data_IF_049559330099
#
_entry.id   IF_049559330099
#
_cell.length_a   1.000
_cell.length_b   1.000
_cell.length_c   1.000
_cell.angle_alpha   90.00
_cell.angle_beta   90.00
_cell.angle_gamma   90.00
#
_symmetry.space_group_name_H-M   'P 1'
#
loop_
_entity.id
_entity.type
_entity.pdbx_description
1 polymer ?
#
# COMPACT_ATOMS: atom_id res chain seq x y z
N UNK A 1 7.87 -10.12 1.08
CA UNK A 1 9.40 -9.46 1.59
C UNK A 1 10.60 -9.91 0.61
N UNK A 2 11.09 -8.70 0.01
CA UNK A 2 12.45 -9.07 -0.99
C UNK A 2 12.93 -10.15 -0.58
N UNK A 3 13.21 -11.77 -1.30
CA UNK A 3 14.12 -12.81 -0.69
C UNK A 3 15.31 -12.33 -0.25
N UNK A 4 16.23 -13.55 -0.07
CA UNK A 4 17.22 -13.66 0.85
C UNK A 4 18.14 -12.52 0.92
N UNK A 5 17.81 -11.82 1.37
CA UNK A 5 19.22 -10.52 1.19
C UNK A 5 20.76 -10.87 1.65
N UNK A 6 20.88 -12.05 1.93
CA UNK A 6 22.61 -12.12 3.07
C UNK A 6 23.01 -12.20 1.99
N UNK A 7 22.72 -12.63 0.66
CA UNK A 7 24.20 -12.90 -0.45
C UNK A 7 24.22 -11.75 -1.39
N UNK A 8 23.35 -11.09 -1.24
CA UNK A 8 23.76 -9.74 -2.49
C UNK A 8 25.05 -8.66 -1.85
N UNK A 9 26.38 -8.70 -1.94
CA UNK A 9 27.51 -7.91 -2.48
C UNK A 9 27.03 -6.66 -2.46
N UNK A 10 26.64 -6.00 -1.55
CA UNK A 10 26.27 -4.58 -1.85
C UNK A 10 27.30 -3.37 -0.54
N UNK A 11 27.97 -2.33 -1.46
CA UNK A 11 28.70 -1.56 -1.02
C UNK A 11 27.93 -0.96 -0.16
N UNK A 12 27.89 -1.14 1.29
CA UNK A 12 27.06 -0.02 1.74
C UNK A 12 27.29 1.22 1.94
N UNK A 13 28.72 1.79 1.85
CA UNK A 13 29.37 2.87 2.41
C UNK A 13 28.74 3.78 0.71
N UNK A 14 29.08 3.05 -0.36
CA UNK A 14 28.76 3.58 -1.48
C UNK A 14 27.67 4.20 -1.84
N UNK A 15 26.40 3.57 -1.53
CA UNK A 15 25.12 3.21 -1.29
C UNK A 15 24.20 4.41 -0.57
N UNK A 16 25.49 4.75 1.09
CA UNK A 16 25.08 5.92 1.91
C UNK A 16 25.38 6.81 0.77
N UNK A 17 26.63 7.29 0.52
CA UNK A 17 27.13 7.90 -0.24
C UNK A 17 25.88 8.96 -1.81
N UNK A 18 25.48 7.43 -2.47
CA UNK A 18 24.92 8.01 -3.28
C UNK A 18 23.78 8.43 -2.65
N UNK A 19 22.88 8.18 -1.33
CA UNK A 19 21.84 8.77 -1.03
C UNK A 19 22.09 10.21 -0.66
N UNK A 20 23.65 10.45 0.27
CA UNK A 20 23.60 11.68 0.74
C UNK A 20 23.30 12.84 -0.27
N UNK A 21 23.88 12.37 -1.83
CA UNK A 21 23.84 12.93 -3.07
C UNK A 21 22.75 13.51 -3.74
N UNK A 22 21.85 12.10 -3.69
CA UNK A 22 20.63 12.66 -4.12
C UNK A 22 19.47 13.09 -3.13
N UNK A 23 19.85 13.50 -1.99
CA UNK A 23 19.41 14.33 -1.10
C UNK A 23 19.80 15.55 -1.23
N UNK A 24 20.71 15.91 -1.48
CA UNK A 24 21.79 17.04 -1.39
C UNK A 24 21.26 17.66 -2.84
N UNK A 25 21.60 17.13 -4.25
CA UNK A 25 20.95 17.76 -5.17
C UNK A 25 19.62 17.79 -5.50
N UNK A 26 18.50 16.93 -4.66
CA UNK A 26 17.20 17.07 -4.88
C UNK A 26 16.17 17.39 -4.13
N UNK A 27 16.30 17.24 -2.79
CA UNK A 27 16.05 17.23 -1.75
C UNK A 27 16.42 19.01 -1.57
N UNK A 28 14.30 19.74 -1.83
CA UNK A 28 14.69 20.99 -0.99
C UNK A 28 13.60 21.18 -0.13
N UNK A 29 14.13 22.51 0.96
CA UNK A 29 13.90 23.27 1.71
C UNK A 29 12.48 23.45 1.43
N UNK A 30 11.70 23.10 2.86
CA UNK A 30 10.12 23.57 2.81
C UNK A 30 10.29 24.60 1.78
N UNK A 31 10.59 25.91 2.46
CA UNK A 31 10.14 27.08 1.11
C UNK A 31 11.06 27.63 0.17
N UNK A 32 11.69 26.16 -0.48
CA UNK A 32 11.93 26.44 -1.88
C UNK A 32 11.11 25.19 -2.39
N UNK A 33 10.51 24.53 -1.88
CA UNK A 33 9.28 23.52 -3.25
C UNK A 33 8.33 24.20 -3.22
N UNK A 34 8.43 23.50 -4.81
CA UNK A 34 6.90 24.48 -5.47
C UNK A 34 5.66 23.45 -4.71
N UNK A 35 4.75 24.38 -4.70
CA UNK A 35 3.40 23.66 -5.02
C UNK A 35 2.92 22.30 -5.60
N UNK A 36 2.69 21.56 -5.16
CA UNK A 36 2.19 20.28 -6.12
C UNK A 36 0.98 20.51 -7.00
N UNK A 37 0.96 20.10 -7.97
CA UNK A 37 0.14 20.08 -9.12
C UNK A 37 -0.14 19.17 -8.85
N UNK A 38 -0.63 17.93 -7.81
CA UNK A 38 -1.51 17.63 -7.79
C UNK A 38 -2.34 17.71 -6.88
N UNK A 39 -3.81 17.00 -6.85
CA UNK A 39 -5.10 17.21 -5.97
C UNK A 39 -4.60 15.77 -4.62
N UNK A 40 -4.35 15.40 -4.81
CA UNK A 40 -4.00 14.28 -3.93
C UNK A 40 -4.20 12.58 -5.25
N UNK A 41 -4.22 11.54 -4.31
CA UNK A 41 -4.95 9.99 -5.03
C UNK A 41 -6.21 10.09 -5.23
N UNK A 42 -6.39 10.20 -6.08
CA UNK A 42 -8.15 9.33 -5.97
C UNK A 42 -8.28 8.65 -6.20
N UNK A 43 -7.54 7.57 -6.88
CA UNK A 43 -7.89 6.08 -6.62
C UNK A 43 -7.10 5.61 -6.93
N UNK A 44 -6.07 4.01 -6.43
CA UNK A 44 -5.11 3.15 -6.71
C UNK A 44 -5.73 1.96 -7.17
N UNK A 45 -5.95 1.95 -8.50
CA UNK A 45 -6.42 0.51 -9.09
C UNK A 45 -5.41 -0.72 -9.06
N UNK A 46 -5.88 -2.03 -8.72
CA UNK A 46 -5.22 -2.91 -8.35
C UNK A 46 -5.94 -4.12 -9.38
N UNK A 47 -5.29 -5.40 -9.62
CA UNK A 47 -5.99 -6.22 -10.50
C UNK A 47 -6.19 -7.79 -9.03
N UNK A 48 -7.81 -8.38 -9.52
CA UNK A 48 -7.91 -9.32 -8.58
C UNK A 48 -8.40 -9.89 -9.27
N UNK A 49 -8.03 -11.80 -8.81
CA UNK A 49 -8.68 -12.95 -9.22
C UNK A 49 -10.42 -13.39 -9.31
N UNK A 50 -10.43 -12.35 -8.22
CA UNK A 50 -12.05 -13.31 -7.68
C UNK A 50 -12.51 -11.89 -6.78
N UNK A 51 -13.72 -11.85 -7.67
CA UNK A 51 -14.03 -9.85 -6.71
C UNK A 51 -14.75 -10.22 -5.55
N UNK A 52 -15.49 -11.24 -5.82
CA UNK A 52 -16.40 -11.95 -4.06
C UNK A 52 -15.55 -12.08 -3.04
N UNK A 53 -13.79 -12.85 -3.45
CA UNK A 53 -13.37 -12.84 -2.18
C UNK A 53 -12.58 -11.60 -1.99
N UNK A 54 -12.19 -11.06 -2.70
CA UNK A 54 -11.41 -9.68 -2.73
C UNK A 54 -12.44 -8.72 -2.02
N UNK A 55 -13.83 -8.48 -2.46
CA UNK A 55 -15.14 -7.79 -1.61
C UNK A 55 -15.12 -8.07 -0.15
N UNK A 56 -15.31 -9.88 0.29
CA UNK A 56 -15.31 -10.13 1.62
C UNK A 56 -14.21 -9.74 2.57
N UNK A 57 -13.44 -9.49 1.82
CA UNK A 57 -11.49 -9.54 2.42
C UNK A 57 -11.92 -7.80 2.59
N UNK A 58 -11.80 -7.03 2.07
CA UNK A 58 -11.78 -5.76 2.22
C UNK A 58 -12.93 -4.89 2.78
N UNK A 59 -13.95 -5.36 2.47
CA UNK A 59 -15.23 -4.92 3.22
C UNK A 59 -15.60 -5.75 4.22
N UNK A 60 -15.72 -7.06 4.34
CA UNK A 60 -16.43 -7.71 5.72
C UNK A 60 -14.96 -8.11 6.55
N UNK A 61 -13.58 -8.29 6.36
CA UNK A 61 -13.13 -8.61 7.85
C UNK A 61 -12.28 -6.84 7.92
N UNK A 62 -11.99 -6.22 6.23
CA UNK A 62 -11.24 -5.11 6.85
C UNK A 62 -12.17 -4.01 7.39
N UNK A 63 -13.19 -3.82 7.01
CA UNK A 63 -14.08 -3.01 7.02
C UNK A 63 -14.08 -1.45 6.24
N UNK A 64 -13.75 -1.99 5.23
CA UNK A 64 -13.97 -0.68 4.28
C UNK A 64 -14.72 -0.91 3.15
N UNK A 65 -15.63 -0.26 3.42
CA UNK A 65 -16.94 -0.23 2.35
C UNK A 65 -17.00 -0.30 0.86
N UNK A 66 -17.77 -1.15 0.74
CA UNK A 66 -17.36 -1.17 -1.39
C UNK A 66 -18.62 -0.18 -1.15
N UNK A 67 -17.93 0.96 -2.19
CA UNK A 67 -18.89 1.80 -2.86
C UNK A 67 -19.54 2.18 -4.13
N UNK A 68 -18.42 1.44 -5.13
CA UNK A 68 -18.78 1.76 -6.59
C UNK A 68 -18.70 0.33 -6.92
N UNK A 69 -19.39 -0.83 -7.93
CA UNK A 69 -19.24 -1.66 -8.96
C UNK A 69 -20.39 -1.70 -10.29
N UNK A 70 -19.45 -1.38 -11.14
CA UNK A 70 -19.94 -1.50 -12.50
C UNK A 70 -18.69 -2.40 -13.55
N UNK A 71 -19.35 -2.92 -15.02
CA UNK A 71 -18.78 -3.71 -15.96
C UNK A 71 -17.63 -2.88 -16.26
N UNK A 72 -16.22 -3.35 -16.28
CA UNK A 72 -15.45 -2.44 -16.66
C UNK A 72 -15.59 -2.13 -18.46
N UNK A 73 -15.44 -0.79 -18.70
CA UNK A 73 -15.76 -0.13 -20.23
C UNK A 73 -15.04 -0.88 -21.39
N UNK A 74 -13.98 -1.24 -20.81
CA UNK A 74 -12.98 -1.58 -21.45
C UNK A 74 -12.48 -3.21 -22.06
N UNK A 75 -12.82 -3.95 -21.08
CA UNK A 75 -12.92 -5.60 -20.99
C UNK A 75 -14.04 -6.24 -20.65
N UNK A 76 -14.66 -6.67 -22.05
CA UNK A 76 -16.32 -7.09 -21.72
C UNK A 76 -16.27 -8.37 -20.57
N UNK A 77 -17.55 -8.13 -19.84
CA UNK A 77 -17.22 -9.28 -18.74
C UNK A 77 -16.73 -9.19 -17.62
N UNK A 78 -15.66 -8.06 -17.51
CA UNK A 78 -14.73 -7.93 -16.39
C UNK A 78 -15.37 -6.85 -15.48
N UNK A 79 -15.21 -6.77 -14.74
CA UNK A 79 -15.71 -6.18 -13.36
C UNK A 79 -14.65 -5.00 -13.00
N UNK A 80 -15.19 -4.08 -12.56
CA UNK A 80 -14.60 -2.80 -11.84
C UNK A 80 -15.35 -2.01 -10.45
N UNK A 81 -14.82 -2.08 -9.51
CA UNK A 81 -15.31 -1.80 -7.58
C UNK A 81 -14.19 -1.15 -6.81
N UNK A 82 -15.18 -0.46 -6.09
CA UNK A 82 -14.39 0.49 -5.58
C UNK A 82 -14.37 0.15 -3.92
N UNK A 83 -13.41 0.48 -2.85
CA UNK A 83 -14.14 0.64 -1.78
C UNK A 83 -13.34 1.89 -1.12
N UNK A 84 -14.07 2.91 0.04
CA UNK A 84 -13.70 3.92 0.58
C UNK A 84 -12.30 3.60 1.55
N UNK A 85 -12.03 3.69 1.65
CA UNK A 85 -10.32 3.56 2.77
C UNK A 85 -9.92 5.00 3.32
N UNK A 86 -11.08 5.45 3.63
CA UNK A 86 -11.11 7.41 4.16
C UNK A 86 -10.62 8.74 3.44
N UNK A 87 -10.80 9.83 3.83
CA UNK A 87 -10.11 11.00 3.58
C UNK A 87 -9.81 10.99 1.99
N UNK A 88 -11.33 10.52 1.39
CA UNK A 88 -11.36 10.48 -0.27
C UNK A 88 -10.62 9.75 -0.53
N UNK A 89 -9.79 9.08 -0.17
CA UNK A 89 -9.02 8.02 -1.13
C UNK A 89 -9.37 7.11 -1.19
N UNK A 90 -9.56 6.29 -2.65
CA UNK A 90 -10.43 5.03 -2.83
C UNK A 90 -9.39 3.66 -3.10
N UNK A 91 -9.85 2.66 -2.77
CA UNK A 91 -8.74 1.49 -3.38
C UNK A 91 -9.54 0.76 -4.12
N UNK A 92 -8.92 0.54 -6.06
CA UNK A 92 -10.06 -0.01 -6.66
C UNK A 92 -9.70 -1.36 -7.35
N UNK A 93 -10.28 -2.40 -7.79
CA UNK A 93 -9.84 -3.14 -8.42
C UNK A 93 -10.57 -3.83 -9.83
N UNK A 94 -10.24 -4.65 -10.70
CA UNK A 94 -10.15 -4.82 -11.62
C UNK A 94 -10.44 -6.56 -11.89
N UNK A 95 -10.97 -7.11 -11.87
CA UNK A 95 -11.03 -8.77 -12.68
C UNK A 95 -10.65 -8.63 -14.09
N UNK A 96 -9.93 -9.51 -14.56
CA UNK A 96 -9.95 -9.99 -16.16
C UNK A 96 -10.43 -11.29 -16.48
N UNK A 97 -11.69 -12.23 -16.10
CA UNK A 97 -11.96 -13.31 -16.55
C UNK A 97 -11.30 -13.89 -17.91
N UNK A 98 -11.04 -15.23 -17.63
CA UNK A 98 -10.43 -15.67 -18.71
C UNK A 98 -8.78 -15.45 -19.46
N UNK A 99 -8.40 -14.52 -18.81
CA UNK A 99 -7.24 -14.19 -18.96
C UNK A 99 -5.87 -15.26 -18.41
N UNK A 100 -6.09 -15.76 -17.24
CA UNK A 100 -5.02 -16.78 -16.91
C UNK A 100 -4.52 -16.04 -15.66
N UNK A 101 -4.26 -14.60 -15.26
CA UNK A 101 -4.15 -13.95 -14.47
C UNK A 101 -2.86 -14.85 -13.87
N UNK A 102 -1.36 -14.40 -13.15
CA UNK A 102 -1.08 -15.01 -12.00
C UNK A 102 -0.62 -14.06 -11.26
N UNK A 103 -0.70 -13.97 -9.67
CA UNK A 103 0.03 -13.16 -8.74
C UNK A 103 1.66 -12.75 -8.88
N UNK A 104 2.11 -11.10 -9.44
CA UNK A 104 3.42 -10.80 -9.38
C UNK A 104 3.63 -10.38 -7.74
N UNK A 105 5.43 -11.49 -8.04
CA UNK A 105 6.29 -10.90 -7.10
C UNK A 105 6.79 -9.45 -7.34
N UNK A 106 6.70 -9.44 -5.89
CA UNK A 106 7.74 -7.59 -5.69
C UNK A 106 8.86 -7.84 -7.18
N UNK A 107 8.47 -6.54 -7.89
CA UNK A 107 9.55 -6.25 -9.01
C UNK A 107 9.50 -4.91 -9.21
N UNK A 108 9.82 -4.27 -10.20
CA UNK A 108 10.04 -3.00 -10.94
C UNK A 108 9.10 -2.75 -11.81
N UNK A 109 8.44 -1.95 -11.45
CA UNK A 109 7.23 -1.05 -11.92
C UNK A 109 5.91 -2.13 -10.76
N UNK A 110 5.89 -2.83 -10.35
CA UNK A 110 4.68 -3.60 -9.39
C UNK A 110 4.47 -2.72 -8.33
N UNK A 111 3.08 -2.97 -7.40
CA UNK A 111 3.23 -2.55 -6.31
C UNK A 111 3.98 -2.91 -5.31
N UNK A 112 4.77 -2.13 -4.39
CA UNK A 112 5.62 -2.67 -3.06
C UNK A 112 4.18 -3.05 -1.74
N UNK A 113 3.58 -2.02 -1.73
CA UNK A 113 2.85 -2.17 -1.20
C UNK A 113 1.57 -0.95 -0.61
N UNK A 114 0.28 -0.76 0.00
CA UNK A 114 -0.51 -0.34 0.01
C UNK A 114 -0.52 0.66 1.45
N UNK A 115 0.14 0.83 1.86
CA UNK A 115 -0.34 2.02 3.46
C UNK A 115 -1.45 2.35 3.45
N UNK A 116 -2.35 2.03 4.51
CA UNK A 116 -3.59 2.47 4.70
C UNK A 116 -4.02 2.88 6.13
N UNK A 117 -3.79 3.98 6.65
CA UNK A 117 -3.58 5.00 7.88
C UNK A 117 -4.91 4.44 8.64
N UNK A 118 -4.78 4.25 9.97
CA UNK A 118 -5.90 3.47 10.86
C UNK A 118 -5.75 4.15 12.37
N UNK A 119 -6.74 4.44 12.93
CA UNK A 119 -6.39 5.25 14.27
C UNK A 119 -5.89 3.90 15.07
N UNK A 120 -5.68 4.55 15.84
CA UNK A 120 -5.27 3.19 17.10
C UNK A 120 -5.97 2.02 17.44
N UNK A 121 -7.08 2.54 18.13
CA UNK A 121 -8.10 1.41 18.03
C UNK A 121 -8.72 0.69 16.89
N UNK A 122 -9.09 1.08 16.04
CA UNK A 122 -9.09 0.61 14.30
C UNK A 122 -7.88 -0.45 14.47
N UNK A 123 -6.64 0.22 14.28
CA UNK A 123 -5.48 -1.00 13.99
C UNK A 123 -5.73 -2.42 15.43
N UNK A 124 -6.04 -1.86 16.14
CA UNK A 124 -5.41 -3.31 17.38
C UNK A 124 -7.47 -3.51 16.94
N UNK A 125 -8.38 -3.20 16.37
CA UNK A 125 -9.36 -4.06 16.18
C UNK A 125 -9.14 -4.96 15.08
N UNK A 126 -8.44 -4.43 14.04
CA UNK A 126 -8.37 -4.96 12.31
C UNK A 126 -6.93 -5.89 12.68
N UNK A 127 -5.99 -5.73 13.54
CA UNK A 127 -5.24 -6.56 14.06
C UNK A 127 -5.93 -8.04 14.52
N UNK A 128 -6.84 -7.88 15.70
CA UNK A 128 -7.37 -9.02 16.62
C UNK A 128 -8.53 -9.64 14.89
N UNK A 129 -9.25 -8.82 13.93
CA UNK A 129 -9.64 -10.08 12.98
C UNK A 129 -8.60 -10.51 12.17
N UNK A 130 -7.46 -10.58 11.89
CA UNK A 130 -6.91 -11.26 10.99
C UNK A 130 -5.99 -12.16 11.86
N UNK A 131 -6.02 -12.10 13.15
CA UNK A 131 -5.68 -13.34 14.22
C UNK A 131 -6.63 -14.05 13.94
N UNK A 132 -8.07 -13.62 14.21
CA UNK A 132 -9.19 -14.65 14.29
C UNK A 132 -9.29 -15.44 12.29
N UNK A 133 -9.09 -14.27 11.66
CA UNK A 133 -9.19 -15.15 10.41
C UNK A 133 -8.12 -15.82 10.28
N UNK A 134 -7.13 -15.95 10.66
CA UNK A 134 -5.79 -16.99 10.87
C UNK A 134 -4.91 -16.17 9.20
N UNK A 135 -4.82 -15.01 9.02
CA UNK A 135 -4.03 -14.43 8.70
C UNK A 135 -2.83 -13.66 9.28
N UNK A 136 -1.54 -14.73 8.62
CA UNK A 136 -0.47 -14.34 9.01
C UNK A 136 0.24 -12.74 8.51
N UNK A 137 0.89 -11.99 9.34
CA UNK A 137 0.99 -10.63 9.89
C UNK A 137 2.47 -10.73 10.17
N UNK A 138 2.98 -9.30 9.89
CA UNK A 138 4.58 -8.99 10.24
C UNK A 138 4.64 -7.68 11.41
N UNK A 139 5.28 -7.77 11.80
CA UNK A 139 5.10 -6.60 13.18
C UNK A 139 4.16 -6.96 14.66
N UNK A 140 4.02 -5.98 15.26
CA UNK A 140 4.30 -4.26 14.84
C UNK A 140 5.90 -4.17 14.75
N UNK A 141 6.03 -3.03 14.04
CA UNK A 141 7.60 -2.95 13.75
C UNK A 141 7.76 -2.46 14.78
N UNK A 142 9.38 -1.53 14.80
CA UNK A 142 10.08 -1.31 16.18
C UNK A 142 9.58 0.13 16.80
N UNK A 143 8.55 0.86 15.91
CA UNK A 143 7.66 1.88 16.37
C UNK A 143 6.64 1.67 16.99
N UNK A 144 6.56 0.15 16.35
CA UNK A 144 4.60 -0.67 17.35
C UNK A 144 3.89 0.39 16.24
N UNK A 145 3.87 0.90 15.09
CA UNK A 145 3.04 1.74 14.42
C UNK A 145 2.39 0.94 12.91
N UNK A 146 3.03 -0.14 12.84
CA UNK A 146 2.81 -0.49 11.41
C UNK A 146 2.33 -2.28 11.78
N UNK A 147 1.48 -3.08 10.97
CA UNK A 147 1.84 -4.77 10.42
C UNK A 147 1.39 -4.38 9.05
N UNK A 148 2.49 -5.66 8.63
CA UNK A 148 1.83 -5.75 6.72
C UNK A 148 1.67 -7.30 7.03
N UNK A 149 0.45 -7.57 6.11
CA UNK A 149 -0.01 -8.52 5.88
C UNK A 149 -0.70 -8.88 4.00
N UNK A 150 -0.80 -9.93 3.12
CA UNK A 150 -1.13 -10.22 2.22
C UNK A 150 -2.63 -10.02 1.95
N UNK A 151 -3.20 -9.55 1.36
CA UNK A 151 -4.63 -9.49 0.57
C UNK A 151 -4.56 -10.70 -0.10
N UNK A 152 -5.87 -11.81 -0.64
CA UNK A 152 -6.28 -13.52 -1.22
C UNK A 152 -5.37 -13.28 -2.66
N UNK A 153 -4.64 -11.69 -3.45
CA UNK A 153 -4.07 -11.91 -4.38
C UNK A 153 -2.72 -11.45 -4.28
N UNK A 154 -1.85 -11.96 -3.04
CA UNK A 154 -0.74 -11.42 -2.83
C UNK A 154 -0.24 -10.35 -2.57
N UNK A 155 -0.95 -9.00 -2.89
CA UNK A 155 -0.78 -7.60 -2.78
C UNK A 155 -0.31 -7.33 -1.51
N UNK A 156 0.95 -6.68 -1.39
CA UNK A 156 1.25 -6.20 0.49
C UNK A 156 -0.22 -4.80 1.27
N UNK A 157 -0.46 -5.31 2.05
CA UNK A 157 -0.93 -4.06 3.00
C UNK A 157 -0.56 -3.76 3.80
N UNK A 158 -0.13 -2.87 4.30
CA UNK A 158 0.30 -2.38 5.97
C UNK A 158 -0.87 -1.35 6.24
N UNK A 159 -1.16 -1.50 7.37
CA UNK A 159 -2.19 -0.78 8.14
C UNK A 159 -1.16 -0.02 9.00
N UNK A 160 -1.04 1.20 9.10
CA UNK A 160 -0.50 2.28 10.16
C UNK A 160 -1.56 3.07 10.93
N UNK A 161 -0.76 2.86 12.29
CA UNK A 161 -1.46 3.84 13.14
C UNK A 161 -1.03 5.49 12.93
N UNK A 162 -0.63 5.89 12.24
CA UNK A 162 -0.14 7.15 12.03
C UNK A 162 -0.89 8.01 11.65
N UNK A 163 -1.73 9.45 11.71
CA UNK A 163 -2.74 10.32 10.43
C UNK A 163 -1.39 10.20 9.41
N UNK A 164 -2.31 10.77 8.53
CA UNK A 164 -2.02 11.09 6.94
C UNK A 164 -0.52 11.90 7.06
N UNK A 165 0.52 11.32 6.39
CA UNK A 165 1.47 12.27 6.10
C UNK A 165 1.21 13.75 6.02
N UNK A 166 1.41 14.76 6.79
CA UNK A 166 1.39 16.14 6.18
C UNK A 166 3.03 16.39 5.60
N UNK A 167 3.09 16.88 4.40
CA UNK A 167 4.49 17.01 3.94
C UNK A 167 5.58 18.13 4.61
N UNK A 168 6.51 17.38 4.99
CA UNK A 168 7.32 17.54 6.09
C UNK A 168 7.91 19.24 6.07
N UNK A 169 7.88 19.81 6.90
CA UNK A 169 8.82 21.28 6.88
C UNK A 169 10.21 21.31 6.55
N UNK A 170 10.78 19.87 6.82
CA UNK A 170 11.98 19.67 6.84
C UNK A 170 12.48 18.54 7.01
N UNK A 171 13.58 17.39 6.26
CA UNK A 171 13.46 16.41 6.72
C UNK A 171 14.62 16.30 7.56
N UNK A 172 14.72 15.58 8.42
CA UNK A 172 15.45 15.05 9.98
C UNK A 172 16.67 15.24 9.62
N UNK A 173 17.78 15.68 10.06
CA UNK A 173 18.97 15.32 9.57
C UNK A 173 19.51 14.11 9.88
N UNK A 174 20.22 13.74 9.35
CA UNK A 174 20.39 12.09 8.99
C UNK A 174 21.59 12.23 10.91
N UNK A 175 21.25 11.43 11.83
CA UNK A 175 22.05 10.31 12.50
C UNK A 175 21.99 9.14 12.14
#
# INVERSE_FOLDING_TARGET
MIGDMATLNRDLAALAGRRAELRRTHLRSAGERPQSNGGGVHHLALICADPERTIRFYQDLLGFPLVELFENRDYEGSTHFFFDIGAGNMLAFFDFPGLGLEPVPEGLGGVQHVAISVTSDTFEMLKGRLEDAGIDYIGPDRAAESVYFKDPDNIQVELIRQPLMEVPESAPPNE
#
